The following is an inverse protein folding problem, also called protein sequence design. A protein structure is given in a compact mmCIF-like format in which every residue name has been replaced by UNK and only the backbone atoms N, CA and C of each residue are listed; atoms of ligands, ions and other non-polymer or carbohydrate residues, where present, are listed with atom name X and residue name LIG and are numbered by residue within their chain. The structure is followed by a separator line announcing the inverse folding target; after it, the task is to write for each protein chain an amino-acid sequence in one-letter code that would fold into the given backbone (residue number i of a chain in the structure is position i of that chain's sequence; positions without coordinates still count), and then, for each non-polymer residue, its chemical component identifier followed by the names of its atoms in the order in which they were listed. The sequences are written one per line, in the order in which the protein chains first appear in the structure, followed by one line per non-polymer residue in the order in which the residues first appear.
data_IF_272162928925
#
_entry.id   IF_272162928925
#
_cell.length_a   1.000
_cell.length_b   1.000
_cell.length_c   1.000
_cell.angle_alpha   90.00
_cell.angle_beta   90.00
_cell.angle_gamma   90.00
#
_symmetry.space_group_name_H-M   'P 1'
#
loop_
_entity.id
_entity.type
_entity.pdbx_description
1 polymer ?
#
# COMPACT_ATOMS: atom_id res chain seq x y z
N UNK A 1 55.58 -83.76 -40.68
CA UNK A 1 54.91 -82.55 -41.51
C UNK A 1 55.55 -81.60 -40.58
N UNK A 2 56.14 -80.69 -41.19
CA UNK A 2 57.47 -79.63 -40.17
C UNK A 2 56.15 -78.39 -40.65
N UNK A 3 56.09 -77.54 -39.49
CA UNK A 3 55.65 -76.31 -39.94
C UNK A 3 56.42 -75.45 -40.02
N UNK A 4 56.13 -74.79 -41.28
CA UNK A 4 56.97 -73.73 -42.21
C UNK A 4 56.99 -72.28 -41.31
N UNK A 5 58.48 -72.14 -40.35
CA UNK A 5 58.10 -70.82 -40.14
C UNK A 5 58.32 -70.05 -40.51
N UNK A 6 58.59 -69.43 -42.32
CA UNK A 6 58.54 -68.65 -42.85
C UNK A 6 57.14 -67.69 -43.56
N UNK A 7 55.90 -67.89 -42.49
CA UNK A 7 55.04 -67.14 -42.96
C UNK A 7 55.07 -65.90 -41.82
N UNK A 8 55.27 -65.02 -41.89
CA UNK A 8 55.31 -63.32 -41.05
C UNK A 8 53.94 -63.53 -41.12
N UNK A 9 53.17 -64.05 -39.57
CA UNK A 9 51.54 -63.53 -39.08
C UNK A 9 51.16 -62.16 -39.44
N UNK A 10 51.23 -60.88 -39.82
CA UNK A 10 50.58 -59.84 -40.21
C UNK A 10 49.95 -59.70 -39.23
N UNK A 11 49.66 -59.45 -37.77
CA UNK A 11 48.97 -58.97 -37.30
C UNK A 11 48.55 -57.36 -37.43
N UNK A 12 47.80 -57.18 -38.49
CA UNK A 12 47.24 -56.24 -38.75
C UNK A 12 46.66 -55.33 -37.10
N UNK A 13 47.28 -54.42 -36.68
CA UNK A 13 47.11 -53.62 -35.69
C UNK A 13 45.60 -53.13 -35.86
N UNK A 14 44.60 -52.88 -35.37
CA UNK A 14 43.66 -52.30 -35.57
C UNK A 14 43.64 -50.69 -36.08
N UNK A 15 43.22 -50.13 -36.87
CA UNK A 15 43.59 -48.98 -37.11
C UNK A 15 42.74 -47.99 -36.13
N UNK A 16 43.33 -47.48 -35.00
CA UNK A 16 42.69 -46.58 -34.03
C UNK A 16 42.71 -45.55 -35.12
N UNK A 17 41.55 -44.87 -35.27
CA UNK A 17 41.01 -43.56 -35.30
C UNK A 17 40.90 -42.46 -34.23
N UNK A 18 41.66 -41.49 -34.27
CA UNK A 18 41.69 -40.57 -33.55
C UNK A 18 40.71 -39.49 -32.94
N UNK A 19 40.38 -39.89 -34.23
CA UNK A 19 38.81 -38.81 -34.29
C UNK A 19 37.54 -39.65 -33.14
N UNK A 20 37.46 -40.79 -33.19
CA UNK A 20 36.59 -41.86 -31.84
C UNK A 20 37.08 -41.15 -31.01
N UNK A 21 38.67 -41.33 -30.19
CA UNK A 21 39.22 -41.25 -29.08
C UNK A 21 39.11 -39.99 -28.40
N UNK A 22 38.92 -38.67 -29.11
CA UNK A 22 38.73 -37.18 -29.12
C UNK A 22 37.46 -37.53 -28.65
N UNK A 23 36.48 -38.06 -29.18
CA UNK A 23 35.18 -37.59 -28.75
C UNK A 23 34.65 -38.17 -27.45
N UNK A 24 34.86 -39.60 -27.44
CA UNK A 24 34.78 -39.82 -25.86
C UNK A 24 35.28 -39.30 -24.59
N UNK A 25 37.10 -38.77 -25.12
CA UNK A 25 37.50 -37.58 -24.28
C UNK A 25 36.92 -36.42 -23.68
N UNK A 26 35.59 -35.67 -25.06
CA UNK A 26 34.93 -34.76 -24.77
C UNK A 26 33.77 -34.94 -23.95
N UNK A 27 33.11 -36.05 -24.50
CA UNK A 27 32.39 -36.75 -23.44
C UNK A 27 32.32 -36.55 -22.09
N UNK A 28 33.51 -37.50 -21.58
CA UNK A 28 34.06 -37.57 -20.49
C UNK A 28 34.29 -36.60 -19.45
N UNK A 29 34.86 -34.99 -20.45
CA UNK A 29 35.27 -34.07 -19.65
C UNK A 29 33.81 -33.48 -19.10
N UNK A 30 32.91 -33.25 -20.15
CA UNK A 30 31.44 -32.51 -20.26
C UNK A 30 30.48 -33.60 -18.93
N UNK A 31 30.84 -34.52 -19.35
CA UNK A 31 29.92 -35.51 -17.74
C UNK A 31 30.55 -35.18 -16.55
N UNK A 32 32.19 -34.84 -16.03
CA UNK A 32 32.75 -34.31 -15.00
C UNK A 32 32.72 -33.53 -15.11
N UNK A 33 32.73 -32.49 -15.43
CA UNK A 33 32.06 -31.04 -15.36
C UNK A 33 30.24 -30.81 -15.20
N UNK A 34 29.59 -31.73 -15.85
CA UNK A 34 27.96 -31.71 -15.10
C UNK A 34 28.26 -31.91 -13.81
N UNK A 35 28.75 -33.55 -13.29
CA UNK A 35 28.93 -34.25 -12.06
C UNK A 35 29.20 -33.14 -10.88
N UNK A 36 30.25 -32.38 -11.19
CA UNK A 36 31.17 -31.51 -9.83
C UNK A 36 29.98 -30.09 -10.20
N UNK A 37 29.24 -29.36 -10.93
CA UNK A 37 28.14 -28.89 -11.03
C UNK A 37 26.79 -29.16 -9.85
N UNK A 38 26.77 -30.47 -10.55
CA UNK A 38 25.51 -31.30 -9.36
C UNK A 38 25.82 -31.42 -8.04
N UNK A 39 27.27 -31.48 -7.74
CA UNK A 39 27.80 -31.55 -6.38
C UNK A 39 28.05 -30.49 -5.50
N UNK A 40 27.81 -29.61 -6.07
CA UNK A 40 27.75 -28.04 -6.07
C UNK A 40 26.52 -27.62 -5.20
N UNK A 41 25.59 -28.16 -6.13
CA UNK A 41 24.13 -27.31 -6.47
C UNK A 41 23.68 -28.59 -5.07
N UNK A 42 23.89 -30.01 -4.81
CA UNK A 42 23.47 -30.15 -3.97
C UNK A 42 24.14 -29.94 -2.37
N UNK A 43 25.07 -29.59 -2.31
CA UNK A 43 25.94 -28.69 -1.04
C UNK A 43 25.45 -27.60 -0.48
N UNK A 44 25.55 -26.76 -1.99
CA UNK A 44 24.10 -25.51 -1.81
C UNK A 44 23.09 -25.50 -0.95
N UNK A 45 22.16 -26.84 -1.51
CA UNK A 45 20.55 -26.68 -1.08
C UNK A 45 20.96 -27.39 0.45
N UNK A 46 21.65 -28.42 0.29
CA UNK A 46 21.74 -28.47 2.21
C UNK A 46 22.52 -27.62 3.17
N UNK A 47 23.36 -26.74 2.21
CA UNK A 47 23.13 -25.28 3.64
C UNK A 47 22.49 -24.58 3.20
N UNK A 48 21.68 -24.22 2.78
CA UNK A 48 20.57 -23.18 2.43
C UNK A 48 19.50 -23.80 2.98
N UNK A 49 19.49 -25.13 3.58
CA UNK A 49 18.41 -25.91 4.08
C UNK A 49 18.62 -25.91 5.89
N UNK A 50 19.90 -26.17 6.15
CA UNK A 50 20.29 -25.91 7.08
C UNK A 50 20.26 -24.30 8.25
N UNK A 51 20.94 -23.34 7.28
CA UNK A 51 20.36 -21.98 7.32
C UNK A 51 18.99 -21.71 7.58
N UNK A 52 18.29 -22.19 7.00
CA UNK A 52 16.84 -21.46 7.53
C UNK A 52 16.16 -22.22 8.13
N UNK A 53 16.60 -23.85 8.82
CA UNK A 53 16.16 -24.34 10.03
C UNK A 53 16.72 -23.86 10.68
N UNK A 54 17.91 -22.76 11.05
CA UNK A 54 18.28 -22.41 12.56
C UNK A 54 17.96 -21.43 12.58
N UNK A 55 17.23 -20.66 11.53
CA UNK A 55 16.73 -19.48 11.56
C UNK A 55 14.91 -19.34 11.90
N UNK A 56 14.58 -20.88 11.75
CA UNK A 56 13.11 -21.20 12.11
C UNK A 56 12.76 -20.89 13.19
N UNK A 57 11.87 -19.46 13.88
CA UNK A 57 11.50 -19.97 15.18
C UNK A 57 10.70 -20.74 15.83
N UNK A 58 9.98 -20.92 16.90
CA UNK A 58 9.23 -22.01 17.48
C UNK A 58 8.01 -22.19 17.00
N UNK A 59 7.56 -20.98 16.62
CA UNK A 59 6.36 -20.60 15.94
C UNK A 59 6.32 -20.86 14.40
N UNK A 60 7.36 -21.34 14.08
CA UNK A 60 6.97 -21.85 12.16
C UNK A 60 7.69 -20.36 11.72
N UNK A 61 7.67 -19.06 11.95
CA UNK A 61 8.12 -18.05 11.42
C UNK A 61 9.98 -17.95 11.31
N UNK A 62 10.22 -17.58 9.90
CA UNK A 62 11.78 -18.06 9.44
C UNK A 62 12.47 -16.37 9.63
N UNK A 63 13.68 -16.18 10.38
CA UNK A 63 14.44 -14.91 10.86
C UNK A 63 14.93 -14.95 8.87
N UNK A 64 14.28 -14.17 8.48
CA UNK A 64 15.36 -13.79 7.02
C UNK A 64 16.40 -13.20 7.39
N UNK A 65 16.88 -11.83 8.09
CA UNK A 65 17.82 -11.59 8.18
C UNK A 65 18.74 -12.18 9.12
N UNK A 66 18.23 -13.47 10.04
CA UNK A 66 19.25 -14.38 10.52
C UNK A 66 19.92 -15.47 9.46
N UNK A 67 18.77 -16.46 8.81
CA UNK A 67 19.22 -16.46 7.62
C UNK A 67 19.84 -15.83 6.16
N UNK A 68 19.98 -14.79 6.12
CA UNK A 68 20.34 -13.75 5.24
C UNK A 68 22.26 -14.16 5.68
N UNK A 69 22.37 -14.22 7.21
CA UNK A 69 23.83 -13.60 7.56
C UNK A 69 24.48 -15.16 7.36
N UNK A 70 23.56 -16.01 7.57
CA UNK A 70 24.24 -17.45 7.36
C UNK A 70 23.77 -18.22 5.95
N UNK A 71 23.45 -17.29 5.32
CA UNK A 71 23.74 -17.52 3.54
C UNK A 71 24.81 -16.99 3.29
N UNK A 72 25.07 -15.83 3.90
CA UNK A 72 26.92 -15.01 3.48
C UNK A 72 27.86 -15.52 4.47
N UNK A 73 27.97 -16.15 5.81
CA UNK A 73 28.90 -16.80 5.70
C UNK A 73 29.21 -18.03 5.66
N UNK A 74 28.21 -18.77 4.96
CA UNK A 74 28.39 -20.56 4.30
C UNK A 74 29.28 -20.57 2.29
N UNK A 75 29.96 -20.26 2.35
CA UNK A 75 30.58 -20.41 0.76
C UNK A 75 29.80 -21.47 0.10
N UNK A 76 29.51 -22.47 0.41
CA UNK A 76 28.58 -23.02 -0.38
C UNK A 76 27.20 -22.80 -0.81
N UNK A 77 26.45 -22.04 0.20
CA UNK A 77 25.54 -21.17 0.10
C UNK A 77 25.32 -19.99 -1.35
N UNK A 78 26.26 -19.07 -0.98
CA UNK A 78 26.38 -18.55 -1.87
C UNK A 78 26.56 -18.89 -3.84
N UNK A 79 26.70 -20.08 -3.94
CA UNK A 79 26.42 -20.34 -5.50
C UNK A 79 25.40 -20.36 -5.90
N UNK A 80 24.12 -20.48 -4.51
CA UNK A 80 23.02 -20.60 -5.41
C UNK A 80 22.06 -19.18 -4.70
N UNK A 81 22.91 -18.37 -4.24
CA UNK A 81 21.85 -17.63 -3.07
C UNK A 81 20.65 -16.75 -4.36
N UNK A 82 21.07 -16.40 -5.33
CA UNK A 82 20.40 -15.89 -6.25
C UNK A 82 18.97 -16.40 -6.44
N UNK A 83 19.22 -17.84 -6.37
CA UNK A 83 17.69 -18.73 -6.91
C UNK A 83 17.09 -19.11 -5.83
N UNK A 84 18.02 -19.10 -4.81
CA UNK A 84 17.06 -19.15 -3.17
C UNK A 84 16.28 -17.81 -2.69
N UNK A 85 16.91 -16.67 -3.07
CA UNK A 85 16.56 -15.87 -2.52
C UNK A 85 15.21 -15.40 -3.72
N UNK A 86 14.96 -15.78 -4.92
CA UNK A 86 13.64 -15.83 -5.50
C UNK A 86 12.56 -16.70 -4.78
N UNK A 87 12.56 -17.86 -4.43
CA UNK A 87 11.68 -18.51 -4.22
C UNK A 87 11.52 -18.15 -2.48
N UNK A 88 12.10 -17.75 -2.00
CA UNK A 88 11.75 -16.75 -0.61
C UNK A 88 11.03 -15.55 -0.79
N UNK A 89 11.40 -14.90 -1.55
CA UNK A 89 11.02 -13.48 -2.13
C UNK A 89 9.22 -13.90 -2.74
N UNK A 90 9.10 -15.09 -3.60
CA UNK A 90 7.77 -15.67 -4.26
C UNK A 90 6.88 -15.86 -2.37
N UNK A 91 6.96 -16.76 -1.73
CA UNK A 91 6.53 -17.03 -0.85
C UNK A 91 5.89 -15.79 -0.06
N UNK A 92 7.20 -14.52 0.02
CA UNK A 92 6.76 -13.64 0.81
C UNK A 92 5.99 -13.32 0.08
N UNK A 93 5.51 -12.45 -1.07
CA UNK A 93 4.99 -12.24 -2.03
C UNK A 93 3.45 -13.15 -1.54
N UNK A 94 3.26 -14.34 -1.57
CA UNK A 94 2.30 -14.94 -1.67
C UNK A 94 1.51 -15.04 -0.27
N UNK A 95 2.26 -14.67 0.78
CA UNK A 95 2.06 -14.49 2.20
C UNK A 95 1.25 -12.79 2.56
N UNK A 96 2.13 -11.80 1.58
CA UNK A 96 1.63 -10.55 1.30
C UNK A 96 0.45 -10.49 0.82
N UNK A 97 0.15 -11.50 -0.63
CA UNK A 97 -1.04 -11.73 -1.01
C UNK A 97 -1.94 -12.19 -0.54
N UNK A 98 -2.07 -13.02 0.54
CA UNK A 98 -3.15 -13.85 1.44
C UNK A 98 -3.38 -12.62 2.49
N UNK A 99 -2.63 -11.57 2.47
CA UNK A 99 -3.00 -10.39 3.77
C UNK A 99 -3.85 -9.70 2.96
N UNK A 100 -2.85 -9.08 1.55
CA UNK A 100 -4.06 -8.24 0.78
C UNK A 100 -5.44 -8.90 0.56
N UNK A 101 -5.37 -9.78 0.44
CA UNK A 101 -6.90 -10.74 0.11
C UNK A 101 -7.44 -10.50 1.53
N UNK A 102 -7.08 -10.52 2.48
CA UNK A 102 -8.02 -10.20 3.88
C UNK A 102 -8.43 -8.67 4.20
N UNK A 103 -7.23 -7.78 3.55
CA UNK A 103 -7.76 -6.69 3.71
C UNK A 103 -9.06 -6.01 2.80
N UNK A 104 -8.99 -7.10 1.58
CA UNK A 104 -9.79 -6.39 0.50
C UNK A 104 -11.00 -7.10 0.97
N UNK A 105 -11.23 -8.20 1.68
CA UNK A 105 -12.82 -8.91 2.16
C UNK A 105 -12.97 -7.74 3.59
N UNK A 106 -12.30 -7.54 3.69
CA UNK A 106 -12.58 -6.85 5.23
C UNK A 106 -12.85 -4.86 4.37
N UNK A 107 -12.06 -4.82 3.17
CA UNK A 107 -12.64 -3.18 3.02
C UNK A 107 -14.04 -3.56 1.95
N UNK A 108 -14.43 -4.99 1.01
CA UNK A 108 -15.49 -4.99 0.84
C UNK A 108 -16.16 -5.03 2.01
N UNK A 109 -16.36 -6.03 3.07
CA UNK A 109 -17.36 -5.65 4.03
C UNK A 109 -17.43 -4.45 4.44
N UNK A 110 -16.32 -3.08 5.16
CA UNK A 110 -16.95 -2.05 5.18
C UNK A 110 -17.61 -1.20 4.15
N UNK A 111 -17.87 -1.34 2.63
CA UNK A 111 -18.35 -0.72 2.00
C UNK A 111 -19.76 -1.15 1.57
N UNK A 112 -20.06 -2.83 1.81
CA UNK A 112 -20.99 -3.54 2.04
C UNK A 112 -22.41 -2.71 3.16
N UNK A 113 -21.07 -2.76 4.30
CA UNK A 113 -21.50 -2.13 5.58
C UNK A 113 -21.73 -0.54 5.50
N UNK A 114 -21.61 0.18 5.05
CA UNK A 114 -21.45 1.87 4.27
C UNK A 114 -22.76 1.83 3.42
N UNK A 115 -23.03 1.11 2.36
CA UNK A 115 -24.03 0.72 1.57
C UNK A 115 -25.53 0.66 2.09
N UNK A 116 -25.22 -0.70 2.79
CA UNK A 116 -26.43 -0.62 3.70
C UNK A 116 -26.69 0.12 5.05
N UNK A 117 -26.24 1.01 5.35
CA UNK A 117 -26.43 2.32 5.74
C UNK A 117 -26.93 3.45 5.57
N UNK A 118 -26.60 4.09 4.43
CA UNK A 118 -27.15 4.81 2.99
C UNK A 118 -28.13 4.18 3.12
N UNK A 119 -28.45 3.41 2.50
CA UNK A 119 -30.03 2.95 1.85
C UNK A 119 -30.65 2.71 3.17
N UNK A 120 -30.31 2.81 4.63
CA UNK A 120 -31.07 2.71 5.82
C UNK A 120 -31.76 4.08 5.82
N UNK A 121 -30.81 4.89 6.16
CA UNK A 121 -30.87 6.52 6.14
C UNK A 121 -31.70 7.20 4.96
N UNK A 122 -31.72 6.49 3.64
CA UNK A 122 -32.50 6.94 2.91
C UNK A 122 -34.14 6.31 3.14
N UNK A 123 -34.05 5.30 3.44
CA UNK A 123 -35.80 4.93 4.02
C UNK A 123 -36.11 5.75 5.38
N UNK A 124 -35.60 5.84 6.08
CA UNK A 124 -35.78 6.61 7.51
C UNK A 124 -35.96 8.36 6.78
N UNK A 125 -34.91 8.64 6.35
CA UNK A 125 -35.38 9.58 5.77
C UNK A 125 -36.62 10.61 5.32
N UNK A 126 -37.14 8.93 3.80
CA UNK A 126 -38.63 9.16 2.99
C UNK A 126 -39.57 9.04 4.44
N UNK A 127 -39.54 8.02 5.26
CA UNK A 127 -40.34 7.73 6.10
C UNK A 127 -40.61 9.35 7.14
N UNK A 128 -39.66 10.42 8.00
CA UNK A 128 -39.47 11.28 8.19
C UNK A 128 -40.38 12.89 7.69
N UNK A 129 -40.34 12.52 6.55
CA UNK A 129 -40.86 13.51 5.61
C UNK A 129 -42.51 12.89 5.28
N UNK A 130 -42.87 11.84 5.39
CA UNK A 130 -44.36 12.00 5.91
C UNK A 130 -45.15 12.21 6.77
N UNK A 131 -45.92 13.24 5.62
CA UNK A 131 -47.53 13.67 7.11
C UNK A 131 -48.02 12.72 8.07
N UNK A 132 -48.64 11.88 7.75
CA UNK A 132 -49.28 10.97 7.73
C UNK A 132 -48.27 9.57 8.06
N UNK A 133 -47.21 9.17 8.79
CA UNK A 133 -46.55 8.60 9.41
C UNK A 133 -47.24 7.01 10.56
N UNK A 134 -47.54 6.38 9.70
CA UNK A 134 -48.34 5.17 10.46
C UNK A 134 -47.86 3.65 10.75
N UNK A 135 -47.69 3.51 11.65
CA UNK A 135 -47.02 2.18 12.22
C UNK A 135 -46.49 1.07 11.32
N UNK A 136 -47.37 0.99 10.28
CA UNK A 136 -47.92 0.02 9.25
C UNK A 136 -46.28 0.37 8.34
N UNK A 137 -46.19 1.49 7.77
CA UNK A 137 -45.20 2.55 7.53
C UNK A 137 -44.02 1.74 7.47
N UNK A 138 -43.26 1.71 9.16
CA UNK A 138 -42.39 1.75 9.84
C UNK A 138 -42.08 0.52 9.83
N UNK A 139 -42.90 -0.38 10.13
CA UNK A 139 -42.94 -1.91 10.09
C UNK A 139 -42.70 -3.02 8.54
N UNK A 140 -43.08 -2.33 7.60
CA UNK A 140 -42.90 -2.39 6.42
C UNK A 140 -41.52 -1.90 5.58
N UNK A 141 -41.16 -1.02 6.30
CA UNK A 141 -39.54 -0.30 5.71
C UNK A 141 -38.92 -1.76 6.39
N UNK A 142 -38.71 -2.18 7.75
CA UNK A 142 -37.89 -2.51 8.44
C UNK A 142 -37.75 -3.96 8.30
N UNK A 143 -39.17 -4.67 7.81
CA UNK A 143 -39.35 -6.11 6.99
C UNK A 143 -38.79 -6.14 5.32
N UNK A 144 -39.00 -5.00 4.73
CA UNK A 144 -38.24 -4.89 3.33
C UNK A 144 -36.30 -4.72 3.67
N UNK A 145 -36.19 -3.79 4.33
CA UNK A 145 -34.65 -3.60 4.79
C UNK A 145 -33.82 -4.93 5.31
N UNK A 146 -34.72 -5.60 5.80
CA UNK A 146 -34.46 -7.03 6.71
C UNK A 146 -34.29 -8.11 5.84
N UNK A 147 -35.45 -8.31 4.83
CA UNK A 147 -35.37 -8.85 3.83
C UNK A 147 -34.39 -9.04 2.66
N UNK A 148 -34.12 -7.70 2.18
CA UNK A 148 -32.78 -6.67 1.64
C UNK A 148 -31.62 -7.62 1.97
N UNK A 149 -31.10 -7.27 3.33
CA UNK A 149 -30.49 -7.59 3.50
C UNK A 149 -30.06 -9.04 3.95
N UNK A 150 -30.95 -10.44 3.94
CA UNK A 150 -31.20 -11.18 4.40
C UNK A 150 -31.15 -11.90 6.17
N UNK A 151 -31.74 -10.51 7.25
CA UNK A 151 -32.15 -11.05 8.13
C UNK A 151 -32.96 -12.13 8.72
N UNK A 152 -32.55 -12.95 10.11
CA UNK A 152 -32.98 -13.80 10.23
C UNK A 152 -34.88 -13.04 10.39
N UNK A 153 -35.68 -14.03 10.66
CA UNK A 153 -36.74 -13.50 10.91
C UNK A 153 -37.80 -13.35 12.31
N UNK A 154 -37.00 -13.76 13.45
CA UNK A 154 -36.72 -13.33 14.62
C UNK A 154 -36.34 -12.07 14.93
N UNK A 155 -35.34 -11.88 14.58
CA UNK A 155 -34.38 -10.91 14.37
C UNK A 155 -35.09 -9.22 14.11
N UNK A 156 -35.75 -9.90 12.78
CA UNK A 156 -36.91 -8.71 12.21
C UNK A 156 -38.30 -8.64 13.37
N UNK A 157 -38.70 -9.68 14.00
CA UNK A 157 -39.79 -9.81 14.53
C UNK A 157 -39.34 -8.90 15.54
N UNK A 158 -38.12 -9.34 16.58
CA UNK A 158 -38.22 -8.30 17.93
C UNK A 158 -37.49 -7.01 17.40
N UNK A 159 -37.26 -6.10 15.96
CA UNK A 159 -36.85 -5.13 15.90
C UNK A 159 -38.25 -4.42 15.41
N UNK A 160 -39.52 -4.95 15.00
CA UNK A 160 -40.94 -4.77 15.07
C UNK A 160 -41.66 -4.61 16.14
N UNK A 161 -41.83 -5.51 17.08
CA UNK A 161 -42.14 -5.45 18.15
C UNK A 161 -41.47 -4.18 19.26
N UNK A 162 -40.62 -3.59 18.64
CA UNK A 162 -40.36 -2.21 19.46
C UNK A 162 -40.51 -0.81 18.86
N UNK A 163 -41.37 -1.03 17.58
CA UNK A 163 -41.85 -0.05 17.13
C UNK A 163 -43.04 0.63 18.15
N UNK A 164 -42.73 1.80 18.56
CA UNK A 164 -44.02 2.40 18.90
C UNK A 164 -45.68 2.43 18.56
N UNK A 165 -46.68 1.71 18.98
CA UNK A 165 -47.97 1.84 18.57
C UNK A 165 -48.34 3.23 18.44
N UNK A 166 -48.22 4.28 18.95
CA UNK A 166 -48.86 5.90 19.21
C UNK A 166 -47.65 6.49 18.22
N UNK A 167 -48.53 7.00 17.25
CA UNK A 167 -47.99 7.73 15.46
C UNK A 167 -47.08 8.76 16.65
N UNK A 168 -47.71 9.29 17.54
CA UNK A 168 -46.49 10.82 17.73
C UNK A 168 -45.19 10.31 18.40
N UNK A 169 -45.21 9.12 18.84
CA UNK A 169 -44.00 8.54 18.77
C UNK A 169 -42.94 7.86 17.80
N UNK A 170 -43.65 7.95 16.78
CA UNK A 170 -43.02 7.13 15.30
C UNK A 170 -41.45 8.27 15.20
N UNK A 171 -41.87 9.51 14.72
CA UNK A 171 -41.06 10.73 14.92
C UNK A 171 -39.72 10.63 15.47
N UNK A 172 -39.68 10.60 16.73
CA UNK A 172 -38.77 10.61 17.77
C UNK A 172 -38.12 9.03 17.83
N UNK A 173 -38.95 7.84 17.88
CA UNK A 173 -38.32 6.59 17.47
C UNK A 173 -36.99 6.54 16.06
N UNK A 174 -37.49 6.87 14.88
CA UNK A 174 -36.82 7.28 13.69
C UNK A 174 -36.08 7.71 13.82
N UNK A 175 -36.08 9.48 14.78
CA UNK A 175 -34.74 9.73 14.66
C UNK A 175 -33.59 9.44 16.09
N UNK A 176 -34.13 8.61 16.68
CA UNK A 176 -33.10 7.98 17.64
C UNK A 176 -32.90 6.43 16.96
N UNK A 177 -33.20 6.32 15.76
CA UNK A 177 -32.66 5.36 14.70
C UNK A 177 -31.68 5.59 14.32
N UNK A 178 -31.59 6.86 13.40
CA UNK A 178 -31.28 7.50 11.98
C UNK A 178 -29.82 7.89 13.43
N UNK A 179 -29.49 8.66 14.73
CA UNK A 179 -29.10 8.45 15.62
C UNK A 179 -27.66 7.61 15.82
N UNK A 180 -28.40 6.30 15.72
CA UNK A 180 -27.97 5.33 16.12
C UNK A 180 -27.08 4.56 14.91
N UNK A 181 -27.15 4.85 13.27
CA UNK A 181 -27.14 4.55 12.55
C UNK A 181 -25.76 5.42 11.70
N UNK A 182 -25.60 6.66 12.53
CA UNK A 182 -24.15 7.68 12.46
C UNK A 182 -23.19 7.58 13.32
N UNK A 183 -22.28 6.91 12.78
CA UNK A 183 -21.73 7.02 11.86
C UNK A 183 -20.51 5.66 12.16
N UNK A 184 -20.42 5.13 10.90
CA UNK A 184 -19.72 3.82 10.87
C UNK A 184 -18.07 4.20 11.00
N UNK A 185 -17.88 5.52 11.08
CA UNK A 185 -16.76 6.06 10.92
C UNK A 185 -16.37 6.60 12.33
N UNK A 186 -17.06 6.41 13.64
CA UNK A 186 -16.55 6.40 14.81
C UNK A 186 -16.68 5.13 15.06
N UNK A 187 -17.35 4.30 14.74
CA UNK A 187 -17.04 2.84 15.26
C UNK A 187 -16.41 2.30 14.93
N UNK A 188 -15.76 2.74 13.98
CA UNK A 188 -14.25 1.98 13.36
C UNK A 188 -13.30 2.78 13.92
N UNK A 189 -13.66 4.02 14.14
CA UNK A 189 -12.54 4.92 14.97
C UNK A 189 -12.46 4.05 16.36
N UNK A 190 -13.62 4.35 17.08
CA UNK A 190 -13.67 3.43 18.43
C UNK A 190 -12.87 2.30 18.00
N UNK A 191 -12.72 1.36 17.36
CA UNK A 191 -11.92 0.16 17.39
C UNK A 191 -11.06 0.48 16.94
N UNK A 192 -10.16 1.54 16.53
CA UNK A 192 -8.77 1.56 16.27
C UNK A 192 -8.58 2.17 17.14
N UNK A 193 -7.37 2.32 18.36
CA UNK A 193 -6.93 2.75 19.48
C UNK A 193 -6.52 4.29 19.09
N UNK A 194 -7.31 5.27 19.79
CA UNK A 194 -7.16 6.46 19.27
C UNK A 194 -6.94 7.16 21.02
N UNK A 195 -5.77 7.67 20.76
CA UNK A 195 -5.27 8.13 22.52
C UNK A 195 -5.14 10.04 22.08
N UNK A 196 -5.69 10.53 23.19
CA UNK A 196 -5.35 12.34 23.33
C UNK A 196 -4.09 12.65 24.04
N UNK A 197 -3.66 13.58 24.14
CA UNK A 197 -2.50 14.11 24.38
C UNK A 197 -2.95 14.86 26.02
N UNK A 198 -2.36 14.90 26.75
CA UNK A 198 -2.44 15.35 27.98
C UNK A 198 -1.14 16.33 28.21
N UNK A 199 -0.66 17.27 28.70
CA UNK A 199 0.54 17.96 28.44
C UNK A 199 0.70 18.49 30.15
N UNK A 200 1.59 17.94 30.98
CA UNK A 200 1.99 18.19 32.19
C UNK A 200 3.03 19.18 32.82
N UNK A 201 3.70 19.75 31.40
CA UNK A 201 4.85 20.42 31.48
C UNK A 201 5.69 19.85 30.84
N UNK A 202 6.67 18.89 32.17
CA UNK A 202 7.74 18.29 31.67
C UNK A 202 7.73 16.92 30.82
N UNK A 203 5.80 16.85 30.54
CA UNK A 203 6.21 15.52 30.30
C UNK A 203 4.56 16.00 29.35
N UNK A 204 4.72 14.75 28.05
CA UNK A 204 3.53 14.44 27.46
C UNK A 204 2.98 13.34 27.75
N UNK A 205 1.77 13.10 28.44
CA UNK A 205 1.14 11.88 28.66
C UNK A 205 0.03 11.63 27.11
N UNK A 206 -0.23 10.48 26.18
CA UNK A 206 -1.32 10.16 25.94
C UNK A 206 -1.96 9.29 26.76
N UNK A 207 -3.22 9.72 27.08
CA UNK A 207 -3.88 9.92 27.59
C UNK A 207 -5.48 8.53 26.95
N UNK A 208 -5.99 7.82 27.36
CA UNK A 208 -6.96 6.90 26.76
C UNK A 208 -8.30 7.87 26.60
N UNK A 209 -8.63 8.34 25.84
CA UNK A 209 -9.89 9.12 26.11
C UNK A 209 -11.05 8.71 25.79
N UNK A 210 -11.38 7.31 25.24
CA UNK A 210 -12.20 6.43 25.07
C UNK A 210 -13.10 5.16 26.20
N UNK A 211 -13.76 5.13 26.60
CA UNK A 211 -14.56 4.33 27.52
C UNK A 211 -14.69 2.99 27.35
N UNK A 212 -14.14 2.61 26.42
CA UNK A 212 -14.22 0.84 25.78
C UNK A 212 -12.98 0.60 26.16
N UNK A 213 -11.87 1.35 25.90
CA UNK A 213 -10.36 1.10 26.28
C UNK A 213 -9.84 1.12 27.93
N UNK A 214 -10.72 1.25 28.68
CA UNK A 214 -10.56 1.30 29.99
C UNK A 214 -11.06 2.25 30.68
N UNK A 215 -10.64 3.18 31.71
CA UNK A 215 -10.67 4.28 32.32
C UNK A 215 -10.72 5.74 31.51
N UNK A 216 -11.39 6.35 31.08
CA UNK A 216 -11.09 7.71 30.50
C UNK A 216 -10.04 8.78 31.00
N UNK A 217 -9.28 8.67 30.86
CA UNK A 217 -7.92 9.36 31.82
C UNK A 217 -6.86 8.46 31.97
N UNK A 218 -7.00 7.65 31.77
CA UNK A 218 -5.80 7.04 31.70
C UNK A 218 -4.66 7.35 30.97
N UNK A 219 -3.33 7.15 31.52
CA UNK A 219 -2.17 7.24 31.08
C UNK A 219 -1.81 6.48 29.80
N UNK A 220 -1.96 5.91 28.75
CA UNK A 220 -1.32 4.92 27.77
C UNK A 220 -0.16 4.83 27.69
N UNK A 221 0.77 6.09 27.31
CA UNK A 221 2.49 6.43 27.53
C UNK A 221 2.57 7.88 27.78
N UNK A 222 3.70 8.23 28.68
CA UNK A 222 4.42 9.33 28.99
C UNK A 222 5.79 9.92 28.24
N UNK A 223 5.84 10.97 27.91
CA UNK A 223 6.86 11.21 27.01
C UNK A 223 7.59 12.34 27.62
N UNK A 224 8.71 12.14 27.81
CA UNK A 224 9.58 13.60 28.89
C UNK A 224 9.97 14.84 27.82
N UNK A 225 9.74 15.44 27.60
CA UNK A 225 10.24 17.11 26.80
C UNK A 225 11.35 17.53 27.61
N UNK A 226 12.48 17.22 26.69
CA UNK A 226 14.06 17.35 27.35
C UNK A 226 14.41 18.36 27.57
N UNK A 227 13.73 19.51 27.81
CA UNK A 227 14.43 20.60 28.75
C UNK A 227 14.40 20.01 30.81
N UNK A 228 15.74 20.70 31.09
CA UNK A 228 15.70 20.27 32.09
C UNK A 228 15.56 21.77 32.83
N UNK A 229 14.83 22.01 34.24
CA UNK A 229 14.96 23.15 34.95
C UNK A 229 16.34 24.13 34.67
N UNK A 230 17.07 23.66 34.85
CA UNK A 230 18.22 24.64 34.54
C UNK A 230 18.76 25.12 33.21
N UNK A 231 18.45 23.98 32.31
CA UNK A 231 18.73 25.03 30.95
C UNK A 231 17.57 25.54 30.33
N UNK A 232 15.67 25.57 31.29
CA UNK A 232 15.12 26.48 30.80
C UNK A 232 15.28 28.12 31.34
N UNK A 233 15.88 28.17 32.27
CA UNK A 233 16.28 29.42 33.39
C UNK A 233 17.88 30.02 33.03
N UNK A 234 18.30 29.33 32.29
CA UNK A 234 20.06 29.75 31.52
C UNK A 234 19.57 30.72 30.84
N UNK A 235 20.64 31.95 31.19
CA UNK A 235 20.71 33.46 30.13
C UNK A 235 21.14 32.73 28.74
N UNK A 236 20.15 33.18 27.74
CA UNK A 236 21.06 32.87 26.64
C UNK A 236 20.62 34.47 25.61
N UNK A 237 21.74 34.82 24.49
CA UNK A 237 21.87 35.89 23.88
C UNK A 237 20.77 35.94 23.07
N UNK A 238 20.17 36.45 23.53
CA UNK A 238 18.63 36.26 21.85
C UNK A 238 18.55 37.23 20.95
N UNK A 239 19.52 38.26 21.31
CA UNK A 239 19.60 39.48 20.10
C UNK A 239 20.55 40.47 20.45
N UNK A 240 20.60 41.61 19.24
CA UNK A 240 21.49 42.63 19.82
C UNK A 240 20.58 43.78 19.88
N UNK A 241 20.50 45.06 20.80
CA UNK A 241 19.57 46.27 20.73
C UNK A 241 20.24 46.76 19.66
N UNK A 242 19.60 47.66 18.60
CA UNK A 242 19.58 48.77 17.91
C UNK A 242 20.81 49.82 18.11
N UNK A 243 21.34 50.39 19.19
CA UNK A 243 22.71 50.62 19.95
C UNK A 243 23.71 49.52 19.74
N UNK A 244 23.38 48.09 19.36
CA UNK A 244 24.99 47.20 19.01
C UNK A 244 24.90 46.29 20.59
N UNK A 245 24.29 47.02 21.99
CA UNK A 245 24.45 45.88 22.68
C UNK A 245 23.81 44.52 22.84
N UNK A 246 24.27 43.62 23.73
CA UNK A 246 23.93 41.92 23.37
C UNK A 246 22.86 42.18 24.17
N UNK A 247 20.99 41.77 23.97
CA UNK A 247 20.25 41.39 24.59
C UNK A 247 20.02 40.20 25.55
N UNK A 248 20.08 39.37 26.51
CA UNK A 248 19.67 38.46 27.07
C UNK A 248 18.33 38.34 27.54
N UNK A 249 18.14 37.20 27.55
CA UNK A 249 16.90 36.60 27.99
C UNK A 249 17.20 34.70 28.24
N UNK A 250 16.17 34.36 28.93
CA UNK A 250 15.86 32.99 29.36
C UNK A 250 14.56 32.25 28.72
N UNK A 251 15.34 31.29 28.71
CA UNK A 251 14.37 30.15 27.17
C UNK A 251 12.88 30.21 27.84
N UNK A 252 12.50 30.25 28.94
CA UNK A 252 10.99 30.31 29.46
C UNK A 252 10.56 31.75 29.51
N UNK A 253 11.11 32.78 29.47
CA UNK A 253 10.56 34.17 29.24
C UNK A 253 10.46 34.34 27.63
N UNK A 254 10.34 33.66 26.53
CA UNK A 254 10.25 33.65 25.30
C UNK A 254 8.82 32.56 25.16
N UNK A 255 8.56 31.60 26.24
CA UNK A 255 7.36 31.43 25.63
C UNK A 255 6.04 31.56 26.73
N UNK A 256 6.51 33.11 27.78
CA UNK A 256 5.83 33.80 28.06
C UNK A 256 5.38 34.65 27.73
N UNK A 257 5.76 35.75 26.74
CA UNK A 257 5.51 37.05 26.54
C UNK A 257 4.71 37.09 25.16
N UNK A 258 3.53 36.09 25.13
CA UNK A 258 2.60 36.19 24.08
C UNK A 258 1.56 36.45 24.73
N UNK A 259 1.31 36.87 26.21
CA UNK A 259 0.18 37.77 26.46
C UNK A 259 -0.43 38.16 27.85
N UNK A 260 -0.47 39.81 27.91
CA UNK A 260 -1.17 40.27 29.00
C UNK A 260 -2.33 39.37 28.93
N UNK A 261 -2.48 38.25 29.99
CA UNK A 261 -4.19 37.93 30.36
C UNK A 261 -4.29 36.32 29.53
N UNK A 262 -4.04 35.65 30.65
CA UNK A 262 -4.64 34.18 30.18
C UNK A 262 -4.34 32.80 30.19
N UNK A 263 -4.02 32.14 31.31
CA UNK A 263 -3.26 30.95 31.19
C UNK A 263 -4.05 29.93 30.40
N UNK A 264 -3.55 30.22 28.91
CA UNK A 264 -4.41 29.06 27.60
C UNK A 264 -3.37 27.86 27.53
N UNK A 265 -3.84 26.50 27.58
CA UNK A 265 -2.98 25.40 27.60
C UNK A 265 -2.82 25.20 26.06
N UNK A 266 -1.51 24.59 25.84
CA UNK A 266 -1.21 24.67 24.14
C UNK A 266 -2.19 24.91 23.20
N UNK A 267 -2.01 26.21 22.44
CA UNK A 267 -2.99 27.01 21.94
C UNK A 267 -3.51 25.98 20.59
N UNK A 268 -4.99 26.26 20.41
CA UNK A 268 -5.40 25.30 19.56
C UNK A 268 -4.77 24.97 18.46
N UNK A 269 -3.56 26.16 17.56
CA UNK A 269 -3.10 25.86 16.67
C UNK A 269 -2.20 24.90 16.65
N UNK A 270 -1.88 24.02 18.06
CA UNK A 270 -0.56 23.38 18.25
C UNK A 270 -1.52 22.03 18.27
N UNK A 271 -2.56 21.72 19.00
CA UNK A 271 -3.18 20.75 19.14
C UNK A 271 -3.50 20.15 17.68
N UNK A 272 -3.92 21.66 16.49
CA UNK A 272 -5.17 20.88 15.87
C UNK A 272 -4.02 20.93 14.33
N UNK A 273 -2.65 21.52 14.61
CA UNK A 273 -1.41 21.10 13.45
C UNK A 273 -0.88 19.74 13.76
N UNK A 274 -0.72 18.96 15.24
CA UNK A 274 -0.58 17.58 15.31
C UNK A 274 -1.12 16.76 15.18
N UNK A 275 -2.56 17.41 14.81
CA UNK A 275 -3.81 16.43 14.59
C UNK A 275 -3.47 16.46 13.04
N UNK A 276 -3.53 17.12 12.15
CA UNK A 276 -3.72 17.21 10.79
C UNK A 276 -1.92 16.66 10.61
N UNK A 277 -0.64 16.66 11.03
CA UNK A 277 0.24 15.78 10.78
C UNK A 277 0.21 14.30 10.77
N UNK A 278 -0.29 14.11 11.70
CA UNK A 278 -1.01 12.50 12.35
C UNK A 278 -1.79 12.09 10.93
N UNK A 279 -2.84 12.75 10.67
CA UNK A 279 -3.90 12.47 9.53
C UNK A 279 -3.09 12.76 8.53
N UNK A 280 -2.10 13.61 7.96
CA UNK A 280 -1.52 13.51 6.76
C UNK A 280 -0.83 12.28 6.21
N UNK A 281 0.38 11.84 7.53
CA UNK A 281 0.87 10.53 7.57
C UNK A 281 -0.10 9.10 7.64
N UNK A 282 -1.61 9.39 8.77
CA UNK A 282 -2.50 7.98 8.44
C UNK A 282 -2.44 8.49 6.67
N UNK A 283 -2.93 9.34 6.12
CA UNK A 283 -3.47 9.19 4.78
C UNK A 283 -2.30 9.03 3.47
N UNK A 284 -1.15 9.44 3.86
CA UNK A 284 0.04 8.80 2.85
C UNK A 284 0.58 7.33 3.39
N UNK A 285 0.31 6.67 4.48
CA UNK A 285 0.81 5.59 3.76
C UNK A 285 -0.69 4.22 3.43
N UNK A 286 -2.01 4.89 3.66
CA UNK A 286 -2.98 4.49 3.23
C UNK A 286 -2.54 4.39 1.61
N UNK A 287 -2.96 5.58 0.83
CA UNK A 287 -2.17 5.88 -0.14
C UNK A 287 -1.08 4.97 -0.91
N UNK A 288 0.15 4.88 0.04
CA UNK A 288 1.46 3.93 -0.06
C UNK A 288 1.15 2.56 -0.68
N UNK A 289 0.10 2.11 0.64
CA UNK A 289 -0.14 1.01 0.60
C UNK A 289 -1.15 0.18 -0.57
N UNK A 290 -2.47 1.21 -0.80
CA UNK A 290 -3.50 1.25 -1.95
C UNK A 290 -2.07 0.93 -3.25
N UNK A 291 -1.18 1.94 -3.27
CA UNK A 291 -0.77 2.25 -5.00
C UNK A 291 0.35 0.88 -4.57
N UNK A 292 0.39 0.31 -3.77
CA UNK A 292 1.27 -0.99 -3.71
C UNK A 292 0.64 -2.24 -4.16
N UNK A 293 -0.83 -2.24 -3.57
CA UNK A 293 -1.85 -3.09 -4.55
C UNK A 293 -2.01 -2.56 -5.44
N UNK A 294 -2.20 -1.46 -6.15
CA UNK A 294 -3.02 -1.57 -7.45
C UNK A 294 -1.76 -1.37 -8.28
N UNK A 295 -0.59 -1.15 -8.05
CA UNK A 295 0.90 -1.68 -9.23
C UNK A 295 0.88 -3.34 -9.61
N UNK A 296 0.74 -3.68 -8.31
CA UNK A 296 0.64 -5.58 -8.39
C UNK A 296 -0.52 -5.65 -9.56
N UNK A 297 -1.74 -5.16 -9.73
CA UNK A 297 -3.13 -5.34 -10.05
C UNK A 297 -2.75 -4.63 -11.65
N UNK A 298 -2.06 -4.21 -11.79
CA UNK A 298 -2.00 -3.24 -13.10
C UNK A 298 -0.95 -3.81 -13.80
N UNK A 299 0.59 -4.79 -13.19
CA UNK A 299 0.97 -5.49 -13.80
C UNK A 299 0.48 -6.57 -14.53
N UNK A 300 0.01 -7.53 -13.63
CA UNK A 300 -1.32 -8.66 -14.01
C UNK A 300 -2.28 -7.84 -14.93
N UNK A 301 -2.71 -6.91 -14.83
CA UNK A 301 -3.51 -6.50 -16.09
C UNK A 301 -2.89 -6.63 -17.71
N UNK A 302 -1.70 -5.89 -17.41
CA UNK A 302 -0.72 -5.62 -18.40
C UNK A 302 -0.57 -7.03 -19.26
N UNK A 303 0.13 -7.69 -18.75
CA UNK A 303 0.59 -9.45 -18.54
C UNK A 303 -0.62 -10.08 -19.46
N UNK A 304 -2.19 -9.74 -18.66
CA UNK A 304 -3.03 -10.48 -19.39
C UNK A 304 -3.88 -9.76 -20.55
N UNK A 305 -3.45 -8.51 -20.57
CA UNK A 305 -3.59 -8.02 -21.45
C UNK A 305 -2.92 -8.68 -22.86
N UNK A 306 -1.72 -8.48 -22.84
CA UNK A 306 -0.59 -8.86 -23.61
C UNK A 306 -0.74 -10.40 -24.26
N UNK A 307 -1.11 -11.24 -23.13
CA UNK A 307 -1.40 -12.61 -23.37
C UNK A 307 -2.93 -12.62 -24.22
N UNK A 308 -3.70 -11.29 -24.00
CA UNK A 308 -5.26 -11.23 -25.37
C UNK A 308 -4.78 -10.33 -26.70
N UNK A 309 -3.80 -9.97 -26.23
CA UNK A 309 -3.49 -9.40 -27.67
C UNK A 309 -2.70 -10.36 -28.61
N UNK A 310 -2.11 -11.22 -28.00
CA UNK A 310 -1.24 -12.57 -28.82
C UNK A 310 -2.40 -13.52 -29.02
N UNK A 311 -3.74 -13.24 -29.14
CA UNK A 311 -4.69 -14.78 -29.56
C UNK A 311 -5.11 -15.73 -28.16
N UNK A 312 -4.70 -15.11 -26.59
CA UNK A 312 -4.77 -16.10 -25.25
C UNK A 312 -6.56 -16.58 -25.82
N UNK A 313 -6.28 -18.15 -24.91
CA UNK A 313 -7.32 -18.41 -25.39
C UNK A 313 -8.65 -17.87 -24.18
N UNK A 314 -9.88 -18.93 -24.11
CA UNK A 314 -10.61 -18.65 -23.19
C UNK A 314 -10.38 -18.39 -21.59
N UNK A 315 -9.30 -19.15 -20.99
CA UNK A 315 -8.52 -19.24 -19.92
C UNK A 315 -8.24 -17.76 -19.57
N UNK A 316 -7.35 -17.05 -20.70
CA UNK A 316 -6.94 -16.06 -20.74
C UNK A 316 -8.31 -14.91 -19.96
N UNK A 317 -8.57 -15.06 -20.71
CA UNK A 317 -10.31 -13.90 -20.77
C UNK A 317 -11.48 -14.29 -19.18
N UNK A 318 -11.15 -15.59 -19.37
CA UNK A 318 -11.51 -15.72 -17.59
C UNK A 318 -11.03 -15.27 -16.51
N UNK A 319 -9.60 -15.51 -16.69
CA UNK A 319 -8.59 -14.55 -15.44
C UNK A 319 -9.07 -13.24 -15.50
N UNK A 320 -9.02 -12.71 -16.57
CA UNK A 320 -9.15 -11.39 -16.32
C UNK A 320 -10.96 -10.78 -15.77
N UNK A 321 -11.84 -11.46 -16.30
CA UNK A 321 -13.14 -11.73 -16.05
C UNK A 321 -12.93 -11.61 -14.17
N UNK A 322 -12.96 -12.32 -14.02
CA UNK A 322 -12.73 -12.68 -12.42
C UNK A 322 -11.96 -11.59 -11.92
N UNK A 323 -10.57 -10.99 -12.40
CA UNK A 323 -9.92 -9.80 -11.38
C UNK A 323 -10.97 -8.81 -12.02
N UNK A 324 -11.35 -8.41 -12.97
CA UNK A 324 -12.38 -7.45 -13.21
C UNK A 324 -13.52 -7.32 -11.91
N UNK A 325 -13.96 -8.49 -11.99
CA UNK A 325 -14.80 -8.32 -10.83
C UNK A 325 -14.57 -8.29 -9.65
N UNK A 326 -13.38 -8.72 -8.89
CA UNK A 326 -12.90 -8.34 -7.88
C UNK A 326 -12.52 -6.93 -7.84
N UNK A 327 -12.23 -6.14 -8.51
CA UNK A 327 -12.50 -4.17 -8.36
C UNK A 327 -13.38 -3.72 -8.32
N UNK A 328 -14.91 -4.43 -8.67
CA UNK A 328 -16.23 -4.29 -8.43
C UNK A 328 -16.60 -3.63 -10.67
N UNK A 329 -16.07 -4.31 -11.14
CA UNK A 329 -16.65 -3.93 -12.31
C UNK A 329 -18.10 -4.74 -12.47
N UNK A 330 -18.90 -4.16 -13.25
CA UNK A 330 -20.53 -4.77 -13.33
C UNK A 330 -20.44 -6.21 -14.17
N UNK A 331 -21.44 -6.70 -13.15
CA UNK A 331 -21.11 -8.56 -13.71
C UNK A 331 -21.67 -8.32 -15.05
N UNK A 332 -22.68 -7.62 -15.75
CA UNK A 332 -22.98 -7.54 -17.41
C UNK A 332 -21.28 -7.19 -18.17
N UNK A 333 -20.39 -6.51 -17.79
CA UNK A 333 -18.98 -6.75 -18.19
C UNK A 333 -18.16 -7.63 -18.10
N UNK A 334 -18.53 -8.12 -16.88
CA UNK A 334 -17.33 -9.19 -16.28
C UNK A 334 -17.80 -10.58 -17.66
N UNK A 335 -19.42 -10.73 -17.84
CA UNK A 335 -19.50 -11.79 -18.39
C UNK A 335 -19.30 -11.58 -19.83
N UNK A 336 -19.10 -10.14 -20.21
CA UNK A 336 -18.85 -9.91 -21.85
C UNK A 336 -16.98 -10.09 -21.98
N UNK A 337 -16.12 -10.25 -20.86
CA UNK A 337 -14.81 -10.07 -21.16
C UNK A 337 -14.70 -11.86 -21.26
N UNK A 338 -15.53 -12.48 -19.93
CA UNK A 338 -15.63 -13.69 -20.06
C UNK A 338 -15.72 -14.39 -21.30
N UNK A 339 -16.63 -13.80 -22.01
CA UNK A 339 -17.23 -14.28 -23.73
C UNK A 339 -15.95 -14.32 -24.49
N UNK A 340 -14.99 -13.53 -24.07
CA UNK A 340 -13.71 -13.39 -25.22
C UNK A 340 -14.10 -12.48 -26.70
N UNK A 341 -15.22 -12.00 -26.19
CA UNK A 341 -15.75 -10.73 -27.81
C UNK A 341 -14.70 -9.51 -27.93
N UNK A 342 -13.92 -9.68 -29.08
CA UNK A 342 -12.94 -8.85 -29.07
C UNK A 342 -13.37 -7.20 -29.23
N UNK A 343 -14.46 -6.83 -30.10
CA UNK A 343 -15.31 -5.91 -30.01
C UNK A 343 -15.77 -5.25 -28.49
N UNK A 344 -15.67 -5.90 -27.27
CA UNK A 344 -15.80 -5.68 -26.11
C UNK A 344 -14.68 -5.28 -25.69
N UNK A 345 -13.43 -5.22 -26.10
CA UNK A 345 -12.24 -4.53 -25.57
C UNK A 345 -12.28 -3.35 -25.74
N UNK A 346 -12.87 -2.43 -26.11
CA UNK A 346 -13.18 -1.61 -26.02
C UNK A 346 -13.94 -0.80 -24.69
N UNK A 347 -15.27 -1.41 -25.06
CA UNK A 347 -15.90 -1.70 -23.60
C UNK A 347 -15.35 -1.90 -22.37
N UNK A 348 -14.46 -2.67 -22.48
CA UNK A 348 -13.90 -2.92 -20.65
C UNK A 348 -12.87 -2.36 -20.52
N UNK A 349 -11.87 -1.52 -21.56
CA UNK A 349 -10.78 -0.60 -21.72
C UNK A 349 -12.14 1.04 -20.57
N UNK A 350 -13.25 1.12 -21.20
CA UNK A 350 -13.48 2.37 -21.00
C UNK A 350 -13.99 1.98 -19.59
N UNK A 351 -14.05 0.86 -19.37
CA UNK A 351 -14.94 0.81 -17.81
C UNK A 351 -13.88 0.63 -16.20
N UNK A 352 -12.73 -0.37 -17.23
CA UNK A 352 -10.97 -0.59 -16.49
C UNK A 352 -11.08 1.09 -16.11
N UNK A 353 -10.85 1.93 -17.28
CA UNK A 353 -10.74 3.15 -17.16
C UNK A 353 -11.24 4.35 -16.10
N UNK A 354 -12.83 4.52 -16.62
CA UNK A 354 -13.59 4.86 -15.77
C UNK A 354 -13.51 4.73 -13.96
N UNK A 355 -13.03 3.42 -13.73
CA UNK A 355 -12.87 2.90 -12.53
C UNK A 355 -11.97 3.05 -12.04
N UNK A 356 -10.70 3.05 -12.57
CA UNK A 356 -9.51 3.57 -12.44
C UNK A 356 -9.08 4.87 -12.26
N UNK A 357 -10.20 5.79 -12.61
CA UNK A 357 -9.85 7.31 -12.90
C UNK A 357 -10.97 7.98 -11.87
N UNK A 358 -11.68 7.16 -11.44
CA UNK A 358 -12.73 7.63 -10.03
C UNK A 358 -12.40 6.93 -8.64
N UNK A 359 -11.34 5.94 -8.89
CA UNK A 359 -10.50 5.39 -7.46
C UNK A 359 -9.41 6.35 -7.53
N UNK A 360 -8.66 6.72 -8.44
CA UNK A 360 -7.64 7.66 -8.81
C UNK A 360 -8.26 8.90 -7.93
N UNK A 361 -9.22 9.70 -8.31
CA UNK A 361 -9.89 10.99 -8.20
C UNK A 361 -10.13 10.71 -7.00
N UNK A 362 -11.27 9.55 -6.16
CA UNK A 362 -11.37 9.79 -4.62
C UNK A 362 -9.61 9.73 -3.72
N UNK A 363 -9.31 8.31 -4.34
CA UNK A 363 -7.70 8.01 -3.39
C UNK A 363 -6.87 9.58 -3.63
N UNK A 364 -6.70 10.37 -4.30
CA UNK A 364 -5.50 11.50 -4.41
C UNK A 364 -6.84 13.02 -4.02
N UNK A 365 -8.20 12.74 -3.81
CA UNK A 365 -8.36 13.75 -3.19
C UNK A 365 -8.00 14.45 -2.06
N UNK A 366 -8.12 16.08 -2.00
CA UNK A 366 -7.21 16.95 -1.07
C UNK A 366 -5.76 16.97 -1.19
N UNK A 367 -5.11 16.01 -2.78
CA UNK A 367 -3.63 16.63 -2.88
C UNK A 367 -3.34 16.85 -4.19
N UNK A 368 -2.13 17.54 -3.99
CA UNK A 368 -1.52 18.11 -5.31
C UNK A 368 -2.09 17.34 -6.57
N UNK A 369 -1.59 15.61 -6.11
CA UNK A 369 -1.86 14.52 -7.47
C UNK A 369 -3.56 14.86 -7.82
N UNK A 370 -4.82 15.48 -7.32
CA UNK A 370 -5.81 15.26 -8.67
C UNK A 370 -5.77 16.01 -8.99
N UNK A 371 -4.85 17.38 -9.37
CA UNK A 371 -4.55 18.43 -10.54
C UNK A 371 -3.73 17.45 -11.69
N UNK A 372 -3.06 16.37 -10.78
CA UNK A 372 -2.40 15.41 -12.20
C UNK A 372 -2.89 14.78 -12.92
N UNK A 373 -4.18 14.00 -12.26
CA UNK A 373 -5.09 13.42 -13.21
C UNK A 373 -5.85 13.90 -13.61
N UNK A 374 -6.46 15.15 -13.59
CA UNK A 374 -6.86 16.28 -14.29
C UNK A 374 -6.11 16.66 -15.28
N UNK A 375 -5.30 17.30 -15.31
CA UNK A 375 -3.72 17.72 -16.27
C UNK A 375 -3.52 16.27 -17.32
N UNK A 376 -3.69 15.12 -16.41
CA UNK A 376 -3.30 13.80 -17.66
C UNK A 376 -4.61 13.56 -18.59
N UNK A 377 -5.73 13.91 -18.16
CA UNK A 377 -7.29 13.55 -18.50
C UNK A 377 -7.53 14.59 -19.46
N UNK A 378 -6.71 15.89 -19.57
CA UNK A 378 -6.90 17.06 -20.28
C UNK A 378 -5.92 16.95 -21.44
N UNK A 379 -4.58 16.59 -21.48
CA UNK A 379 -3.32 16.15 -22.08
C UNK A 379 -3.97 14.99 -22.76
N UNK A 380 -4.87 13.90 -22.56
CA UNK A 380 -5.05 12.53 -23.07
C UNK A 380 -6.44 12.96 -23.45
N UNK A 381 -7.05 13.48 -23.97
CA UNK A 381 -8.67 14.05 -24.44
C UNK A 381 -9.39 12.41 -25.30
N UNK A 382 -8.12 11.90 -25.66
CA UNK A 382 -9.15 10.41 -26.69
C UNK A 382 -8.49 9.24 -25.91
N UNK A 383 -8.26 9.46 -24.55
CA UNK A 383 -7.69 8.42 -23.74
C UNK A 383 -8.40 7.19 -23.78
N UNK A 384 -9.63 7.23 -24.07
CA UNK A 384 -11.38 6.30 -24.09
C UNK A 384 -11.09 5.45 -25.28
N UNK A 385 -10.74 6.08 -26.86
CA UNK A 385 -10.52 5.47 -27.87
C UNK A 385 -9.37 5.00 -28.09
N UNK A 386 -8.23 5.42 -28.03
CA UNK A 386 -7.03 5.38 -28.68
C UNK A 386 -7.08 3.98 -27.93
N UNK A 387 -6.58 2.94 -28.61
CA UNK A 387 -5.87 1.50 -28.44
C UNK A 387 -4.88 2.01 -28.04
N UNK A 388 -3.91 2.42 -27.39
CA UNK A 388 -2.60 2.85 -26.55
C UNK A 388 -3.12 3.38 -25.22
N UNK A 389 -4.20 4.01 -25.12
CA UNK A 389 -4.85 4.60 -23.98
C UNK A 389 -4.51 3.87 -22.63
N UNK A 390 -5.11 2.60 -22.69
CA UNK A 390 -4.59 1.90 -21.47
C UNK A 390 -3.48 1.70 -21.26
N UNK A 391 -1.88 1.86 -21.79
CA UNK A 391 -0.86 1.78 -21.80
C UNK A 391 -0.37 2.84 -21.02
N UNK A 392 -0.85 4.05 -21.90
CA UNK A 392 -0.77 5.77 -21.39
C UNK A 392 -1.50 5.48 -19.62
N UNK A 393 -2.19 5.36 -19.26
CA UNK A 393 -3.11 5.17 -17.95
C UNK A 393 -2.30 4.10 -16.93
N UNK A 394 -2.16 3.21 -17.84
CA UNK A 394 -0.92 2.14 -16.49
C UNK A 394 -0.02 2.95 -16.26
N UNK A 395 0.93 3.45 -16.98
CA UNK A 395 1.89 4.73 -17.38
C UNK A 395 1.72 5.32 -16.10
N UNK A 396 0.51 6.14 -16.03
CA UNK A 396 0.46 7.20 -15.23
C UNK A 396 0.33 6.36 -14.01
N UNK A 397 -0.73 5.52 -13.70
CA UNK A 397 -0.37 5.22 -12.30
C UNK A 397 0.23 4.63 -12.11
N UNK A 398 1.58 3.65 -12.96
CA UNK A 398 2.41 3.31 -12.47
C UNK A 398 3.52 4.54 -11.63
N UNK A 399 3.23 5.42 -12.33
CA UNK A 399 3.85 7.03 -12.07
C UNK A 399 3.71 7.89 -10.83
N UNK A 400 2.75 8.01 -10.51
CA UNK A 400 1.68 7.63 -9.44
C UNK A 400 2.11 7.31 -7.96
N UNK A 401 1.57 6.11 -8.68
CA UNK A 401 2.30 4.82 -7.24
C UNK A 401 3.96 5.23 -7.11
N UNK A 402 4.71 5.82 -7.81
CA UNK A 402 6.13 5.62 -7.28
C UNK A 402 6.55 6.86 -6.92
N UNK A 403 5.81 7.43 -7.14
CA UNK A 403 5.58 9.26 -6.51
C UNK A 403 5.18 9.20 -5.14
N UNK A 404 4.16 8.49 -5.38
CA UNK A 404 3.76 8.11 -3.53
C UNK A 404 4.32 7.31 -2.55
N UNK A 405 4.88 6.20 -3.00
CA UNK A 405 5.81 5.77 -2.54
C UNK A 405 7.03 6.44 -1.64
N UNK A 406 7.63 7.51 -3.44
CA UNK A 406 8.92 8.36 -2.74
C UNK A 406 8.22 9.32 -1.86
N UNK A 407 7.38 9.83 -1.87
CA UNK A 407 6.44 10.92 -1.06
C UNK A 407 6.54 9.80 0.83
N UNK A 408 6.43 9.29 0.84
CA UNK A 408 6.25 8.57 2.15
C UNK A 408 7.64 8.20 2.40
N UNK A 409 8.42 7.63 1.50
CA UNK A 409 9.69 7.84 2.50
C UNK A 409 10.32 8.93 2.44
N UNK A 410 10.16 10.23 1.83
CA UNK A 410 10.57 11.70 1.53
C UNK A 410 9.95 12.38 3.71
N UNK A 411 8.86 11.96 3.32
CA UNK A 411 8.15 12.32 4.89
C UNK A 411 9.22 11.34 5.66
N UNK A 412 9.35 10.28 5.72
CA UNK A 412 9.99 9.51 7.05
C UNK A 412 11.27 10.18 7.04
N UNK A 413 12.40 10.48 6.11
CA UNK A 413 13.80 11.15 6.29
C UNK A 413 13.46 12.42 6.56
N UNK A 414 12.36 13.35 6.57
CA UNK A 414 12.10 14.75 6.65
C UNK A 414 11.71 14.97 7.96
N UNK A 415 11.19 14.11 8.82
CA UNK A 415 10.70 13.64 9.94
C UNK A 415 12.27 13.38 10.82
N UNK A 416 12.55 12.23 10.13
CA UNK A 416 14.01 11.52 10.88
C UNK A 416 14.81 12.60 10.93
N UNK A 417 14.97 13.91 10.57
CA UNK A 417 16.05 14.49 10.15
C UNK A 417 15.65 15.93 11.33
N UNK A 418 14.76 15.84 12.02
CA UNK A 418 14.26 16.77 12.86
C UNK A 418 13.24 17.69 11.89
N UNK A 419 12.62 17.85 10.61
CA UNK A 419 11.86 18.57 9.97
C UNK A 419 10.30 18.57 10.70
N UNK A 420 9.70 19.51 10.51
CA UNK A 420 8.48 19.76 11.37
C UNK A 420 7.65 18.71 10.33
N UNK A 421 6.80 17.98 10.62
CA UNK A 421 5.65 17.23 10.02
C UNK A 421 5.10 18.22 8.82
N UNK A 422 4.27 19.14 9.65
CA UNK A 422 3.38 20.15 8.86
C UNK A 422 4.23 21.03 7.38
N UNK A 423 5.32 21.17 7.83
CA UNK A 423 5.77 22.28 6.67
C UNK A 423 6.29 20.94 5.47
N UNK A 424 6.07 19.70 5.58
CA UNK A 424 6.58 18.57 4.91
C UNK A 424 5.44 18.63 3.85
N UNK A 425 4.19 18.81 3.82
CA UNK A 425 3.00 18.73 2.26
C UNK A 425 3.90 20.04 1.28
N UNK A 426 4.18 20.80 1.78
CA UNK A 426 5.08 22.64 0.98
C UNK A 426 6.34 22.08 0.13
N UNK A 427 7.29 21.51 0.98
CA UNK A 427 8.55 21.20 0.86
C UNK A 427 8.15 19.80 -0.36
N UNK A 428 7.74 19.13 -0.12
CA UNK A 428 7.33 17.84 -1.27
C UNK A 428 6.52 18.26 -2.72
N UNK A 429 5.83 19.68 -2.37
CA UNK A 429 5.45 20.20 -4.02
C UNK A 429 5.93 20.90 -4.80
N UNK A 430 7.15 21.32 -3.41
CA UNK A 430 7.86 22.04 -4.54
C UNK A 430 9.59 21.11 -4.48
N UNK A 431 9.45 20.18 -4.50
CA UNK A 431 10.52 18.51 -4.99
C UNK A 431 10.87 18.98 -6.18
N UNK A 432 12.04 18.25 -6.43
CA UNK A 432 12.60 18.08 -7.53
C UNK A 432 11.33 16.81 -8.49
N UNK A 433 11.09 15.68 -7.58
CA UNK A 433 10.48 14.38 -7.54
C UNK A 433 9.39 14.98 -8.02
N UNK A 434 8.36 15.57 -7.16
CA UNK A 434 7.24 16.01 -7.56
C UNK A 434 6.79 17.10 -8.93
N UNK A 435 7.79 18.25 -8.92
CA UNK A 435 7.74 19.23 -10.16
C UNK A 435 8.03 18.34 -11.43
N UNK A 436 8.97 17.34 -11.26
CA UNK A 436 9.09 16.05 -12.64
C UNK A 436 8.01 15.44 -13.13
N UNK A 437 7.22 15.13 -12.30
CA UNK A 437 5.62 13.71 -12.20
C UNK A 437 4.92 14.68 -12.47
N UNK A 438 4.54 15.91 -12.24
CA UNK A 438 3.85 16.96 -12.48
C UNK A 438 3.88 17.59 -14.43
N UNK A 439 5.28 17.60 -14.46
CA UNK A 439 5.40 17.81 -15.79
C UNK A 439 5.88 19.40 -15.68
N UNK A 440 5.90 19.74 -14.70
CA UNK A 440 6.68 21.27 -14.37
C UNK A 440 8.26 21.79 -14.60
N UNK A 441 8.97 20.51 -14.58
CA UNK A 441 9.89 20.21 -15.56
C UNK A 441 10.37 19.34 -16.01
N UNK A 442 11.35 19.31 -17.02
CA UNK A 442 11.82 17.91 -17.85
C UNK A 442 12.68 17.90 -17.99
N UNK A 443 13.05 16.24 -18.12
CA UNK A 443 14.51 15.36 -18.02
C UNK A 443 15.27 15.82 -19.35
N UNK A 444 16.42 16.24 -19.26
CA UNK A 444 17.07 16.97 -20.06
C UNK A 444 18.51 16.28 -20.61
N UNK A 445 18.97 15.49 -19.26
CA UNK A 445 19.91 14.34 -19.10
C UNK A 445 19.62 13.53 -18.85
N UNK A 446 20.22 12.24 -18.89
CA UNK A 446 20.54 10.96 -17.70
C UNK A 446 21.85 10.38 -17.93
N UNK A 447 22.31 9.76 -16.83
CA UNK A 447 23.70 9.68 -16.75
C UNK A 447 23.69 8.69 -15.31
N UNK A 448 25.02 8.60 -14.78
CA UNK A 448 25.11 7.36 -13.98
C UNK A 448 26.50 8.58 -13.37
N UNK A 449 25.74 8.54 -11.86
CA UNK A 449 27.17 9.14 -11.20
C UNK A 449 27.23 8.15 -9.21
N UNK A 450 28.37 7.91 -9.24
CA UNK A 450 28.47 6.28 -8.42
C UNK A 450 27.54 5.43 -8.58
N UNK A 451 27.17 4.47 -9.42
CA UNK A 451 26.35 3.09 -9.71
C UNK A 451 25.02 4.00 -9.58
N UNK A 452 24.29 4.71 -9.06
CA UNK A 452 23.47 5.61 -9.51
C UNK A 452 22.83 6.18 -10.39
N UNK A 453 21.91 6.04 -11.04
CA UNK A 453 21.00 6.52 -11.90
C UNK A 453 20.67 8.58 -11.77
N UNK A 454 21.38 8.96 -12.69
CA UNK A 454 21.04 10.65 -12.11
C UNK A 454 20.01 11.31 -13.97
N UNK A 455 19.62 12.11 -13.27
CA UNK A 455 18.37 12.83 -14.12
C UNK A 455 18.42 14.34 -13.64
N UNK A 456 18.89 15.11 -14.85
CA UNK A 456 19.05 16.28 -14.35
C UNK A 456 17.78 16.50 -15.50
N UNK A 457 17.27 17.49 -15.02
CA UNK A 457 16.34 18.43 -15.14
C UNK A 457 16.32 19.98 -16.00
N UNK A 458 15.10 19.93 -16.49
CA UNK A 458 14.89 21.95 -17.23
C UNK A 458 15.70 23.09 -16.39
N UNK A 459 15.47 22.84 -15.55
CA UNK A 459 15.68 24.13 -14.48
C UNK A 459 16.97 23.47 -13.75
N UNK A 460 17.83 23.07 -14.15
CA UNK A 460 18.74 22.56 -13.72
C UNK A 460 19.28 21.32 -12.29
N UNK A 461 18.38 21.56 -11.97
CA UNK A 461 17.73 20.51 -10.36
C UNK A 461 18.19 18.90 -10.96
N UNK A 462 18.48 18.40 -9.83
CA UNK A 462 19.25 16.66 -10.10
C UNK A 462 18.47 15.72 -9.36
N UNK A 463 18.07 14.80 -9.84
CA UNK A 463 17.17 13.95 -8.87
C UNK A 463 18.58 12.59 -9.77
N UNK A 464 18.61 11.59 -8.25
CA UNK A 464 19.27 10.36 -8.33
C UNK A 464 18.43 9.55 -7.35
N UNK A 465 18.24 8.70 -8.35
CA UNK A 465 17.13 7.21 -8.34
C UNK A 465 18.20 5.98 -7.91
#
# INVERSE_FOLDING_TARGET
MSLDTSIPLQIKTPEFNPLQQALGVAQYRYMNANSNQLQQAVAANQAIGRAIQRNTRPDGSVDLQGAQRDFAADPAAAYNLQAATGANLAQQGQQIGNQGGQISNQSAGLQLQAAQQSHLTQQIGTLLNKPDLSRDDVVNMAVTSAKAYGLPDNIVQQSIANVPSDPTQLKPYLYSKLAALGSPVEQAAAMTPGGGTIDTGPNVGIVNMRPAAGQIGAPVATYTKGLTPESATAPTQIGTAPTGAPIYGTREQFIGQTANGGVVGASPYQTQTSANAADYEKGLTQRATAANNSTHYMNEAQDLMQGVSTGGGASTWKALAEKAQAIGVPQSIVDQIAGGNLGNKQALSKVLMQGAIQQMQSSFSGTGAAANVDAFLKNNPNIDVDPRGMQKMIGFINGMNSVTGKEQQAYRQFVNGGGNPIDFPAKWNTSTTMRAFTGQIQPVKTGTYNGRKVIQYSDGSVDYQ
#
